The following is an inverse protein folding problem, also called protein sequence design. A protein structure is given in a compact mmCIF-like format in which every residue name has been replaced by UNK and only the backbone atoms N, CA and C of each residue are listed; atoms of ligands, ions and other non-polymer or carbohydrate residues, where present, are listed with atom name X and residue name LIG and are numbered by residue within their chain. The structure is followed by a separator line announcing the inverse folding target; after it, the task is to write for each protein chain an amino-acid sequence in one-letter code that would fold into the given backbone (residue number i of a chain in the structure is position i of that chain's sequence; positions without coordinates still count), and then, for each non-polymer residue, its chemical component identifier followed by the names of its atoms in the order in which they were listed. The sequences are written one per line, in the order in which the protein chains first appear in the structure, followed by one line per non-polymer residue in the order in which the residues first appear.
data_IF_450457849710
#
_entry.id   IF_450457849710
#
_cell.length_a   1.000
_cell.length_b   1.000
_cell.length_c   1.000
_cell.angle_alpha   90.00
_cell.angle_beta   90.00
_cell.angle_gamma   90.00
#
_symmetry.space_group_name_H-M   'P 1'
#
loop_
_entity.id
_entity.type
_entity.pdbx_description
1 polymer ?
#
# COMPACT_ATOMS: atom_id res chain seq x y z
N UNK A 1 18.15 23.41 -3.19
CA UNK A 1 16.56 22.21 -3.37
C UNK A 1 15.80 22.81 -4.32
N UNK A 2 15.69 23.40 -4.94
CA UNK A 2 14.72 24.03 -6.38
C UNK A 2 14.09 23.67 -6.87
N UNK A 3 13.69 22.23 -6.98
CA UNK A 3 12.59 21.76 -7.82
C UNK A 3 11.65 20.78 -7.77
N UNK A 4 10.65 21.32 -6.61
CA UNK A 4 9.70 21.27 -6.21
C UNK A 4 8.62 22.13 -6.25
N UNK A 5 7.79 21.87 -6.83
CA UNK A 5 6.37 22.81 -6.78
C UNK A 5 5.75 23.21 -5.52
N UNK A 6 6.40 23.33 -4.43
CA UNK A 6 6.73 22.32 -2.93
C UNK A 6 5.30 23.27 -2.37
N UNK A 7 4.93 22.44 -1.16
CA UNK A 7 4.17 22.64 -0.49
C UNK A 7 5.24 23.58 1.09
N UNK A 8 4.65 24.83 1.61
CA UNK A 8 4.88 25.09 2.72
C UNK A 8 4.52 25.00 3.98
N UNK A 9 5.76 24.14 4.67
CA UNK A 9 4.74 23.95 6.61
C UNK A 9 5.19 24.76 7.42
N UNK A 10 3.82 25.51 7.68
CA UNK A 10 3.96 26.65 8.88
C UNK A 10 3.75 25.95 10.22
N UNK A 11 4.40 26.35 11.33
CA UNK A 11 3.96 25.63 12.60
C UNK A 11 3.04 26.79 13.10
N UNK A 12 1.99 26.14 13.33
CA UNK A 12 1.13 27.23 14.61
C UNK A 12 0.96 26.51 15.71
N UNK A 13 1.76 25.84 16.64
CA UNK A 13 1.67 25.03 17.43
C UNK A 13 2.65 24.18 17.64
N UNK A 14 3.30 23.07 18.69
CA UNK A 14 3.34 21.86 18.73
C UNK A 14 2.89 20.49 18.23
N UNK A 15 1.74 20.58 17.83
CA UNK A 15 0.91 19.60 17.03
C UNK A 15 0.70 20.04 16.54
N UNK A 16 -0.20 21.43 15.64
CA UNK A 16 -0.78 21.85 14.77
C UNK A 16 0.29 22.66 13.52
N UNK A 17 0.26 22.23 12.61
CA UNK A 17 0.63 23.18 11.43
C UNK A 17 -0.16 23.28 10.00
N UNK A 18 0.53 24.30 9.53
CA UNK A 18 -0.27 24.61 8.34
C UNK A 18 0.46 24.39 6.75
N UNK A 19 0.23 23.24 5.76
CA UNK A 19 0.38 23.24 4.66
C UNK A 19 -0.27 24.45 4.08
N UNK A 20 1.34 25.28 2.88
CA UNK A 20 0.23 26.53 2.36
C UNK A 20 1.34 26.42 0.68
N UNK A 21 0.02 26.05 -0.35
CA UNK A 21 1.13 26.35 -1.77
C UNK A 21 1.62 27.79 -1.83
N UNK A 22 2.54 27.64 -2.42
CA UNK A 22 3.46 29.10 -3.06
C UNK A 22 2.56 30.40 -3.07
N UNK A 23 2.10 31.50 -2.93
CA UNK A 23 2.09 32.33 -3.54
C UNK A 23 1.71 32.68 -4.69
N UNK A 24 0.77 32.87 -5.28
CA UNK A 24 0.50 33.01 -6.17
C UNK A 24 -0.12 31.74 -6.86
N UNK A 25 0.08 30.51 -6.39
CA UNK A 25 -0.93 29.79 -6.77
C UNK A 25 -2.36 29.87 -6.78
N UNK A 26 -3.11 29.35 -7.76
CA UNK A 26 -4.01 29.34 -8.36
C UNK A 26 -5.13 27.99 -8.32
N UNK A 27 -6.32 27.95 -7.35
CA UNK A 27 -6.79 26.40 -7.25
C UNK A 27 -8.01 26.33 -8.85
N UNK A 28 -7.29 25.41 -9.78
CA UNK A 28 -7.96 25.39 -10.73
C UNK A 28 -9.06 24.25 -10.56
N UNK A 29 -8.98 23.12 -9.71
CA UNK A 29 -9.45 22.04 -9.16
C UNK A 29 -10.89 22.38 -8.43
N UNK A 30 -11.71 21.83 -9.12
CA UNK A 30 -13.22 22.52 -8.34
C UNK A 30 -13.73 20.60 -8.16
N UNK A 31 -14.53 20.72 -6.97
CA UNK A 31 -14.95 19.37 -6.48
C UNK A 31 -16.57 19.86 -6.16
N UNK A 32 -17.33 18.59 -7.61
CA UNK A 32 -18.43 18.86 -7.36
C UNK A 32 -19.55 18.38 -6.52
N UNK A 33 -18.79 17.38 -5.48
CA UNK A 33 -19.59 17.15 -4.73
C UNK A 33 -20.13 18.12 -3.20
N UNK A 34 -18.56 18.82 -3.47
CA UNK A 34 -19.08 20.12 -2.20
C UNK A 34 -18.64 21.42 -2.51
N UNK A 35 -18.95 21.45 -4.11
CA UNK A 35 -19.06 22.90 -4.61
C UNK A 35 -17.99 24.10 -4.02
N UNK A 36 -16.95 23.15 -3.94
CA UNK A 36 -15.52 24.18 -3.70
C UNK A 36 -14.60 23.85 -4.18
N UNK A 37 -13.91 25.06 -4.93
CA UNK A 37 -12.63 25.17 -5.27
C UNK A 37 -11.56 24.10 -4.14
N UNK A 38 -10.79 23.34 -4.81
CA UNK A 38 -9.67 22.94 -3.55
C UNK A 38 -8.81 23.86 -2.97
N UNK A 39 -9.07 23.84 -1.74
CA UNK A 39 -8.14 24.75 -0.49
C UNK A 39 -6.92 24.88 -0.85
N UNK A 40 -5.97 25.87 -0.81
CA UNK A 40 -4.48 26.16 -1.32
C UNK A 40 -3.72 26.03 0.03
N UNK A 41 -4.17 25.92 1.39
CA UNK A 41 -4.19 25.62 2.82
C UNK A 41 -5.14 24.59 3.45
N UNK A 42 -3.85 24.01 3.74
CA UNK A 42 -3.82 22.75 5.10
C UNK A 42 -4.03 22.68 6.01
N UNK A 43 -4.72 22.75 7.31
CA UNK A 43 -4.45 22.21 8.69
C UNK A 43 -4.87 20.82 9.15
N UNK A 44 -3.63 20.83 9.69
CA UNK A 44 -2.86 19.81 10.11
C UNK A 44 -3.07 19.44 11.62
N UNK A 45 -3.33 18.62 12.39
CA UNK A 45 -3.27 18.24 13.45
C UNK A 45 -2.52 16.76 13.64
N UNK A 46 -0.85 16.95 14.11
CA UNK A 46 0.22 16.17 14.09
C UNK A 46 -0.25 15.49 14.79
N UNK A 47 -0.33 15.73 16.57
CA UNK A 47 -0.44 14.66 17.60
C UNK A 47 -1.85 13.96 17.18
N UNK A 48 -2.95 14.57 16.96
CA UNK A 48 -3.82 13.62 16.49
C UNK A 48 -3.64 12.51 15.48
N UNK A 49 -3.11 13.10 14.32
CA UNK A 49 -2.22 11.62 13.62
C UNK A 49 -1.71 10.73 14.26
N UNK A 50 -0.45 11.27 14.94
CA UNK A 50 0.17 10.09 15.49
C UNK A 50 -0.66 9.32 16.78
N UNK A 51 -1.26 9.88 17.17
CA UNK A 51 -2.37 9.23 18.11
C UNK A 51 -2.74 8.41 17.55
N UNK A 52 -3.68 8.54 16.28
CA UNK A 52 -4.09 7.79 15.44
C UNK A 52 -3.82 7.08 14.90
N UNK A 53 -2.13 6.84 14.45
CA UNK A 53 -1.09 6.17 14.21
C UNK A 53 -0.53 5.43 14.97
N UNK A 54 -0.41 5.84 16.26
CA UNK A 54 0.05 4.50 17.62
C UNK A 54 -0.95 3.57 17.25
N UNK A 55 -2.25 3.84 17.42
CA UNK A 55 -3.49 2.66 17.48
C UNK A 55 -3.27 2.08 15.98
N UNK A 56 -3.11 2.62 15.08
CA UNK A 56 -3.11 1.59 13.72
C UNK A 56 -1.53 0.98 13.77
N UNK A 57 -0.52 1.58 14.53
CA UNK A 57 0.44 0.97 14.87
C UNK A 57 0.82 -0.63 14.54
N UNK A 58 -0.16 -0.85 16.08
CA UNK A 58 -0.25 -2.15 16.57
C UNK A 58 -1.12 -2.58 15.52
N UNK A 59 -1.24 -2.42 14.22
CA UNK A 59 -2.10 -3.44 13.34
C UNK A 59 -1.71 -3.96 12.99
N UNK A 60 -2.19 -5.29 12.46
CA UNK A 60 -0.94 -6.01 11.34
C UNK A 60 -1.33 -5.44 9.84
N UNK A 61 -0.41 -5.56 8.88
CA UNK A 61 -0.59 -4.81 7.50
C UNK A 61 -1.04 -5.98 7.12
N UNK A 62 -0.63 -7.07 7.05
CA UNK A 62 -1.36 -8.72 7.05
C UNK A 62 -2.44 -9.12 7.54
N UNK A 63 -3.51 -9.45 6.72
CA UNK A 63 -4.40 -9.94 7.42
C UNK A 63 -3.82 -11.64 8.03
N UNK A 64 -4.38 -11.84 9.18
CA UNK A 64 -3.91 -13.07 10.00
C UNK A 64 -4.82 -14.03 9.98
N UNK A 65 -4.72 -15.00 10.38
CA UNK A 65 -5.42 -16.11 10.96
C UNK A 65 -6.12 -15.71 12.57
N UNK A 66 -5.21 -15.18 13.30
CA UNK A 66 -4.96 -14.91 14.20
C UNK A 66 -6.02 -13.66 14.94
N UNK A 67 -6.07 -12.72 14.15
CA UNK A 67 -7.17 -11.44 13.53
C UNK A 67 -8.50 -11.87 13.35
N UNK A 68 -8.72 -12.72 12.43
CA UNK A 68 -10.11 -13.19 11.75
C UNK A 68 -10.94 -14.06 13.03
N UNK A 69 -9.64 -14.95 14.38
CA UNK A 69 -10.31 -15.39 15.40
C UNK A 69 -10.58 -14.64 16.01
N UNK A 70 -9.85 -13.41 16.57
CA UNK A 70 -10.13 -12.52 17.31
C UNK A 70 -11.62 -11.78 16.97
N UNK A 71 -11.79 -11.47 15.36
CA UNK A 71 -12.75 -10.43 15.29
C UNK A 71 -14.09 -11.19 15.39
N UNK A 72 -15.43 -10.49 15.82
CA UNK A 72 -16.55 -11.22 16.71
C UNK A 72 -17.25 -11.50 14.87
N UNK A 73 -18.24 -12.70 14.39
CA UNK A 73 -18.57 -13.35 13.46
C UNK A 73 -17.39 -13.32 12.04
N UNK A 74 -16.16 -13.39 12.52
CA UNK A 74 -15.10 -13.14 11.82
C UNK A 74 -15.55 -14.55 10.22
N UNK A 75 -15.29 -15.71 11.12
CA UNK A 75 -15.45 -16.88 10.19
C UNK A 75 -16.40 -16.57 9.40
N UNK A 76 -17.97 -16.60 9.83
CA UNK A 76 -19.33 -16.56 9.39
C UNK A 76 -19.34 -15.35 7.98
N UNK A 77 -18.92 -14.52 8.60
CA UNK A 77 -19.32 -12.97 7.76
C UNK A 77 -17.75 -12.78 6.64
N UNK A 78 -16.55 -13.43 7.31
CA UNK A 78 -15.44 -12.74 6.12
C UNK A 78 -14.58 -13.60 5.68
N UNK A 79 -14.49 -15.00 6.65
CA UNK A 79 -13.36 -16.14 6.13
C UNK A 79 -14.51 -16.82 5.14
N UNK A 80 -15.77 -16.98 4.88
CA UNK A 80 -16.38 -18.01 3.79
C UNK A 80 -15.97 -16.90 2.90
N UNK A 81 -16.19 -15.40 2.69
CA UNK A 81 -16.13 -14.89 1.47
C UNK A 81 -14.92 -15.01 0.81
N UNK A 82 -13.84 -14.88 1.38
CA UNK A 82 -11.94 -15.24 1.29
C UNK A 82 -12.16 -16.53 0.21
N UNK A 83 -12.73 -17.74 0.77
CA UNK A 83 -12.73 -19.14 0.54
C UNK A 83 -13.65 -19.53 -0.69
N UNK A 84 -14.86 -18.79 -1.06
CA UNK A 84 -15.93 -18.60 -1.83
C UNK A 84 -15.51 -18.82 -3.20
N UNK A 85 -14.47 -18.86 -3.83
CA UNK A 85 -13.91 -18.70 -4.82
C UNK A 85 -13.07 -20.77 -5.28
N UNK A 86 -13.31 -21.07 -3.99
CA UNK A 86 -12.74 -22.44 -3.82
C UNK A 86 -13.71 -23.25 -3.64
N UNK A 87 -14.98 -23.03 -3.60
CA UNK A 87 -16.20 -23.92 -3.79
C UNK A 87 -17.27 -23.86 -2.35
N UNK A 88 -16.33 -23.29 -1.35
CA UNK A 88 -16.99 -22.93 0.28
C UNK A 88 -17.69 -22.14 0.34
N UNK A 89 -18.88 -21.67 -0.31
CA UNK A 89 -19.70 -20.62 0.28
C UNK A 89 -20.33 -19.75 1.25
N UNK A 90 -20.11 -21.02 2.32
CA UNK A 90 -20.45 -21.20 3.45
C UNK A 90 -19.18 -21.69 4.47
N UNK A 91 -18.26 -21.62 5.61
CA UNK A 91 -18.13 -22.24 6.37
C UNK A 91 -18.28 -23.58 7.54
N UNK A 92 -19.45 -24.34 6.80
CA UNK A 92 -19.99 -25.12 7.87
C UNK A 92 -19.26 -26.72 8.25
N UNK A 93 -18.50 -26.51 7.30
CA UNK A 93 -16.96 -27.70 7.73
C UNK A 93 -15.80 -26.69 7.52
N UNK A 94 -16.07 -27.05 9.24
CA UNK A 94 -14.22 -26.12 10.08
C UNK A 94 -13.35 -26.75 9.51
N UNK A 95 -13.00 -27.32 9.23
CA UNK A 95 -11.76 -28.40 8.86
C UNK A 95 -11.60 -28.08 7.30
N UNK A 96 -12.59 -28.24 6.60
CA UNK A 96 -12.36 -27.43 4.99
C UNK A 96 -12.14 -26.17 4.93
N UNK A 97 -12.77 -25.57 5.84
CA UNK A 97 -12.74 -23.71 5.68
C UNK A 97 -11.11 -23.56 6.61
N UNK A 98 -10.74 -24.38 7.06
CA UNK A 98 -9.36 -24.32 7.95
C UNK A 98 -8.78 -24.40 6.90
N UNK A 99 -8.58 -25.54 6.25
CA UNK A 99 -7.06 -25.99 4.98
C UNK A 99 -7.47 -24.85 4.28
N UNK A 100 -8.61 -24.61 3.53
CA UNK A 100 -8.40 -23.39 2.58
C UNK A 100 -7.98 -21.81 3.21
N UNK A 101 -8.21 -21.71 4.49
CA UNK A 101 -7.61 -20.38 4.75
C UNK A 101 -5.66 -20.52 4.93
N UNK A 102 -5.60 -21.47 5.80
CA UNK A 102 -4.31 -21.76 5.98
C UNK A 102 -3.42 -21.80 4.49
N UNK A 103 -3.97 -21.74 3.07
CA UNK A 103 -3.03 -21.38 2.09
C UNK A 103 -3.29 -19.92 1.56
N UNK A 104 -4.24 -19.37 2.63
CA UNK A 104 -3.98 -17.64 2.22
C UNK A 104 -4.07 -16.75 3.21
N UNK A 105 -4.23 -17.13 3.99
CA UNK A 105 -3.75 -16.58 5.42
C UNK A 105 -2.86 -16.87 6.26
N UNK A 106 -1.36 -16.27 6.51
CA UNK A 106 -0.74 -17.14 7.71
C UNK A 106 -1.45 -16.65 9.23
N UNK A 107 -0.43 -17.75 9.95
CA UNK A 107 -1.41 -17.72 10.86
C UNK A 107 -0.80 -16.68 12.28
N UNK A 108 0.19 -15.96 12.14
CA UNK A 108 0.47 -14.38 12.98
C UNK A 108 1.29 -13.57 11.64
N UNK A 109 1.07 -12.33 12.43
CA UNK A 109 1.59 -11.65 11.69
C UNK A 109 3.41 -11.75 10.45
N UNK A 110 3.56 -12.18 9.68
CA UNK A 110 4.84 -12.60 9.11
C UNK A 110 6.10 -11.44 9.27
N UNK A 111 5.78 -10.56 9.57
CA UNK A 111 6.64 -9.47 9.78
C UNK A 111 6.59 -8.71 11.46
N UNK A 112 7.81 -8.60 11.44
CA UNK A 112 8.21 -7.58 12.47
C UNK A 112 8.32 -6.41 12.55
N UNK A 113 8.42 -5.52 13.67
CA UNK A 113 8.64 -4.05 13.41
C UNK A 113 10.15 -4.04 13.34
N UNK A 114 10.28 -2.69 12.11
CA UNK A 114 11.45 -2.52 11.70
C UNK A 114 12.68 -3.74 10.87
N UNK A 115 11.63 -4.91 10.27
CA UNK A 115 12.26 -5.63 9.33
C UNK A 115 13.27 -5.31 8.89
N UNK A 116 12.76 -4.32 7.69
CA UNK A 116 12.91 -3.27 6.71
C UNK A 116 13.53 -2.23 7.07
N UNK A 117 14.98 -1.58 6.79
CA UNK A 117 15.63 -0.02 7.47
C UNK A 117 15.11 0.63 5.91
N UNK A 118 15.54 0.54 4.63
CA UNK A 118 15.14 1.25 3.74
C UNK A 118 14.46 0.35 2.97
N UNK A 119 13.11 1.01 2.27
CA UNK A 119 12.38 0.60 1.59
C UNK A 119 12.05 1.59 0.33
N UNK A 120 11.98 0.78 -1.29
CA UNK A 120 11.83 1.70 -2.55
C UNK A 120 9.79 0.87 -2.79
N UNK A 121 9.44 2.09 -2.92
CA UNK A 121 8.09 1.72 -3.56
C UNK A 121 8.34 2.57 -4.95
N UNK A 122 7.51 1.14 -5.99
CA UNK A 122 8.30 1.93 -7.28
C UNK A 122 6.64 1.57 -8.09
N UNK A 123 6.31 2.75 -8.29
CA UNK A 123 4.79 2.63 -9.14
C UNK A 123 4.92 2.44 -10.38
N UNK A 124 3.87 2.59 -11.34
CA UNK A 124 3.87 2.14 -12.70
C UNK A 124 3.78 3.16 -14.02
N UNK A 125 4.58 4.55 -13.55
CA UNK A 125 4.51 5.85 -14.20
C UNK A 125 5.33 5.64 -15.19
N UNK A 126 4.80 6.06 -16.59
CA UNK A 126 6.03 5.52 -17.74
C UNK A 126 7.42 7.05 -17.41
N UNK A 127 6.98 7.82 -16.57
CA UNK A 127 8.27 8.46 -16.26
C UNK A 127 9.46 7.77 -15.45
N UNK A 128 8.82 6.95 -15.17
CA UNK A 128 10.21 5.83 -14.54
C UNK A 128 11.62 5.70 -15.55
N UNK A 129 10.95 5.94 -16.90
CA UNK A 129 11.72 5.47 -17.79
C UNK A 129 12.60 6.32 -18.53
N UNK A 130 12.30 7.67 -17.77
CA UNK A 130 13.19 8.77 -18.25
C UNK A 130 14.77 9.27 -17.47
N UNK A 131 14.77 8.28 -16.33
CA UNK A 131 15.74 8.53 -15.28
C UNK A 131 16.32 6.91 -14.85
N UNK A 132 17.48 6.82 -14.69
CA UNK A 132 17.68 5.13 -14.47
C UNK A 132 17.93 4.68 -13.53
N UNK A 133 17.24 4.46 -12.72
CA UNK A 133 16.73 4.23 -11.18
C UNK A 133 16.91 3.06 -10.50
N UNK A 134 17.34 2.04 -11.64
CA UNK A 134 17.34 0.26 -11.43
C UNK A 134 18.67 0.37 -10.29
N UNK A 135 19.68 0.66 -9.82
CA UNK A 135 20.16 0.07 -9.07
C UNK A 135 20.14 0.78 -7.77
N UNK A 136 19.94 1.56 -7.61
CA UNK A 136 19.28 2.95 -6.91
C UNK A 136 18.23 1.72 -5.82
N UNK A 137 17.13 1.38 -6.73
CA UNK A 137 15.77 0.79 -6.17
C UNK A 137 16.52 -0.08 -5.57
N UNK A 138 17.13 -1.33 -6.26
CA UNK A 138 18.03 -2.68 -5.85
C UNK A 138 18.39 -2.72 -4.45
N UNK A 139 19.15 -1.12 -4.58
CA UNK A 139 19.68 -1.26 -3.11
C UNK A 139 19.22 -1.27 -2.10
N UNK A 140 17.86 -1.03 -1.99
CA UNK A 140 16.98 -1.24 -0.86
C UNK A 140 16.88 -2.42 -0.13
N UNK A 141 16.26 -2.54 0.94
CA UNK A 141 16.43 -3.60 1.88
C UNK A 141 15.23 -4.60 1.39
N UNK A 142 13.77 -3.48 1.24
CA UNK A 142 12.80 -4.29 0.48
C UNK A 142 12.29 -3.44 -0.87
N UNK A 143 11.56 -3.82 -1.78
CA UNK A 143 10.90 -3.14 -2.71
C UNK A 143 10.01 -3.96 -3.19
N UNK A 144 8.90 -3.00 -2.77
CA UNK A 144 7.04 -2.95 -2.75
C UNK A 144 6.84 -2.59 -4.33
N UNK A 145 6.12 -3.03 -5.20
CA UNK A 145 5.52 -2.66 -6.73
C UNK A 145 4.18 -3.42 -6.61
N UNK A 146 3.59 -2.69 -7.57
CA UNK A 146 1.91 -2.73 -7.47
C UNK A 146 1.65 -3.76 -8.99
N UNK A 147 0.48 -3.86 -8.99
CA UNK A 147 -0.57 -4.49 -10.52
C UNK A 147 0.59 -5.49 -11.23
N UNK A 148 0.82 -4.84 -12.70
CA UNK A 148 1.02 -5.73 -13.66
C UNK A 148 2.66 -5.05 -13.83
N UNK A 149 3.19 -4.18 -13.82
CA UNK A 149 4.23 -3.43 -14.33
C UNK A 149 5.34 -4.73 -14.06
N UNK A 150 6.26 -4.60 -15.58
CA UNK A 150 7.04 -6.05 -16.12
C UNK A 150 8.45 -5.49 -15.33
N UNK A 151 8.68 -6.59 -14.46
CA UNK A 151 10.41 -5.95 -14.19
C UNK A 151 11.27 -7.54 -15.02
N UNK A 152 11.88 -7.15 -15.78
CA UNK A 152 12.49 -7.76 -17.07
C UNK A 152 13.87 -6.96 -17.20
N UNK A 153 15.09 -7.37 -17.90
CA UNK A 153 15.93 -7.25 -18.30
C UNK A 153 15.48 -5.96 -19.25
N UNK A 154 14.79 -5.75 -20.41
CA UNK A 154 14.38 -4.65 -20.57
C UNK A 154 14.40 -3.50 -20.19
N UNK A 155 13.61 -3.28 -19.35
CA UNK A 155 13.34 -1.98 -18.06
C UNK A 155 14.45 -2.45 -17.01
N UNK A 156 15.18 -3.20 -16.61
CA UNK A 156 15.87 -3.57 -15.53
C UNK A 156 16.66 -1.85 -15.11
N UNK A 157 17.79 -1.35 -16.09
CA UNK A 157 18.17 0.07 -15.86
C UNK A 157 17.25 0.94 -15.43
N UNK A 158 15.99 1.02 -15.43
CA UNK A 158 15.39 1.86 -15.27
C UNK A 158 14.65 1.63 -13.97
N UNK A 159 14.28 0.46 -13.82
CA UNK A 159 13.27 0.08 -12.23
C UNK A 159 13.83 -1.05 -11.09
N UNK A 160 14.91 -1.36 -11.90
CA UNK A 160 15.67 -2.88 -11.30
C UNK A 160 14.95 -4.12 -11.30
N UNK A 161 15.51 -4.95 -10.94
CA UNK A 161 15.11 -6.10 -10.96
C UNK A 161 14.60 -6.87 -9.75
N UNK A 162 14.74 -6.66 -8.65
CA UNK A 162 14.32 -6.92 -6.79
C UNK A 162 12.95 -6.70 -7.03
N UNK A 163 12.49 -7.49 -6.31
CA UNK A 163 10.99 -8.08 -6.03
C UNK A 163 10.86 -8.59 -4.52
N UNK A 164 10.43 -8.06 -3.55
CA UNK A 164 10.19 -8.69 -2.23
C UNK A 164 8.57 -8.33 -2.10
N UNK A 165 8.07 -7.48 -2.55
CA UNK A 165 6.12 -7.43 -2.61
C UNK A 165 5.98 -6.71 -3.58
N UNK A 166 4.75 -7.52 -3.84
CA UNK A 166 3.92 -7.00 -5.28
C UNK A 166 2.21 -7.17 -4.48
N UNK A 167 1.90 -5.85 -4.59
CA UNK A 167 -0.13 -5.55 -4.06
C UNK A 167 -0.59 -5.70 -5.78
N UNK A 168 -1.13 -6.76 -5.21
CA UNK A 168 -2.29 -6.64 -6.57
C UNK A 168 -3.66 -7.46 -6.38
N UNK A 169 -4.60 -6.66 -6.82
CA UNK A 169 -5.91 -6.93 -6.89
C UNK A 169 -5.99 -8.44 -8.03
N UNK A 170 -7.17 -9.59 -6.82
CA UNK A 170 -7.21 -10.57 -7.98
C UNK A 170 -7.43 -10.89 -8.98
N UNK A 171 -8.33 -9.95 -9.45
CA UNK A 171 -8.48 -10.15 -11.39
C UNK A 171 -7.01 -9.52 -11.94
N UNK A 172 -6.35 -9.01 -11.51
CA UNK A 172 -4.70 -9.06 -12.16
C UNK A 172 -3.53 -9.91 -11.64
N UNK A 173 -4.21 -10.64 -10.67
CA UNK A 173 -3.45 -12.13 -9.91
C UNK A 173 -3.22 -13.11 -10.91
N UNK A 174 -4.32 -13.39 -12.23
CA UNK A 174 -4.22 -14.21 -13.29
C UNK A 174 -3.23 -13.82 -14.17
N UNK A 175 -3.09 -12.58 -14.70
CA UNK A 175 -2.19 -12.46 -15.13
C UNK A 175 -0.93 -12.34 -15.09
N UNK A 176 -0.47 -12.68 -13.64
CA UNK A 176 0.76 -12.50 -12.65
C UNK A 176 1.75 -13.97 -13.38
N UNK A 177 1.38 -14.83 -13.20
CA UNK A 177 1.86 -16.25 -13.98
C UNK A 177 2.74 -15.97 -14.87
N UNK A 178 1.97 -15.27 -16.19
CA UNK A 178 3.21 -14.61 -17.08
C UNK A 178 4.62 -13.59 -17.01
N UNK A 179 3.94 -12.63 -16.17
CA UNK A 179 4.65 -11.94 -15.44
C UNK A 179 5.81 -12.40 -14.51
N UNK A 180 5.59 -12.62 -13.82
CA UNK A 180 6.75 -13.74 -12.84
C UNK A 180 7.33 -14.55 -13.56
N UNK A 181 7.23 -14.93 -14.92
CA UNK A 181 7.97 -16.00 -15.78
C UNK A 181 9.03 -15.01 -16.52
N UNK A 182 8.54 -13.62 -16.63
CA UNK A 182 9.72 -12.74 -17.04
C UNK A 182 9.25 -12.54 -18.76
N UNK A 183 7.92 -12.48 -19.05
CA UNK A 183 6.79 -11.72 -19.86
C UNK A 183 6.63 -10.50 -19.94
#
# INVERSE_FOLDING_TARGET
ANRGLGLTAHLVDLCKLTLKFPEGTNSTWYNEQFKVFEPLEYHYDICDAILLWEQYRNMTTVLTREYLDARPDGWLDYAAKRIAQLGADKCYNRTLCEEHLNVLLPAKPPFHPRQFRTCAVVGNSGDLLKTEFGKEIDSHDAVIRDNEAPVNEKYAKYVGLKRDFRLVVRGAARNMIKILKGS
#
